data_IF_788263986061
#
_entry.id   IF_788263986061
#
_cell.length_a   1.000
_cell.length_b   1.000
_cell.length_c   1.000
_cell.angle_alpha   90.00
_cell.angle_beta   90.00
_cell.angle_gamma   90.00
#
_symmetry.space_group_name_H-M   'P 1'
#
loop_
_entity.id
_entity.type
_entity.pdbx_description
1 polymer ?
#
# COMPACT_ATOMS: atom_id res chain seq x y z
N UNK A 1 9.11 14.81 -6.69
CA UNK A 1 10.40 14.24 -7.14
C UNK A 1 10.22 13.10 -8.14
N UNK A 2 10.45 13.12 -9.33
CA UNK A 2 9.62 12.31 -10.52
C UNK A 2 9.61 10.96 -10.21
N UNK A 3 8.48 10.43 -11.24
CA UNK A 3 7.79 8.92 -11.29
C UNK A 3 8.70 8.78 -12.38
N UNK A 4 8.20 7.27 -12.30
CA UNK A 4 8.61 6.19 -13.90
C UNK A 4 7.34 5.51 -13.90
N UNK A 5 6.93 5.22 -14.47
CA UNK A 5 5.81 4.28 -15.73
C UNK A 5 6.35 3.89 -16.50
N UNK A 6 6.76 3.12 -17.19
CA UNK A 6 7.04 1.76 -18.43
C UNK A 6 5.92 2.12 -19.09
N UNK A 7 5.21 1.82 -20.63
CA UNK A 7 6.65 1.96 -21.22
C UNK A 7 5.71 2.14 -22.84
N UNK A 8 6.28 3.26 -23.83
CA UNK A 8 5.69 3.13 -24.46
C UNK A 8 6.58 2.84 -26.06
N UNK A 9 5.87 1.89 -27.03
CA UNK A 9 7.04 1.38 -28.11
C UNK A 9 7.56 2.24 -29.25
N UNK A 10 8.77 2.67 -29.18
CA UNK A 10 9.06 3.68 -29.77
C UNK A 10 8.58 3.96 -31.30
N UNK A 11 7.96 4.64 -31.99
CA UNK A 11 7.68 4.96 -33.50
C UNK A 11 9.16 5.80 -33.66
N UNK A 12 10.19 5.09 -34.33
CA UNK A 12 11.37 5.18 -34.48
C UNK A 12 11.42 6.45 -35.60
N UNK A 13 11.99 7.47 -35.50
CA UNK A 13 12.17 9.11 -36.45
C UNK A 13 12.57 8.28 -37.91
N UNK A 14 11.91 8.07 -39.15
CA UNK A 14 12.32 7.50 -40.41
C UNK A 14 13.17 8.89 -40.62
N UNK A 15 14.43 8.78 -41.30
CA UNK A 15 15.66 9.44 -41.48
C UNK A 15 15.35 10.16 -42.33
N UNK A 16 15.85 11.70 -42.68
CA UNK A 16 15.76 12.71 -43.34
C UNK A 16 16.38 12.25 -44.72
N UNK A 17 17.61 11.25 -44.58
CA UNK A 17 17.84 10.42 -45.98
C UNK A 17 16.93 10.09 -46.89
N UNK A 18 16.76 9.44 -46.17
CA UNK A 18 15.99 8.53 -47.55
C UNK A 18 14.64 9.43 -48.49
N UNK A 19 14.21 10.75 -47.93
CA UNK A 19 13.56 11.55 -48.56
C UNK A 19 14.53 12.39 -49.33
N UNK A 20 15.53 13.09 -49.13
CA UNK A 20 16.59 13.13 -49.78
C UNK A 20 17.12 12.78 -51.16
N UNK A 21 17.31 10.94 -50.50
CA UNK A 21 18.00 9.78 -51.69
C UNK A 21 16.78 10.32 -53.10
N UNK A 22 15.45 10.02 -52.92
CA UNK A 22 14.60 9.94 -53.66
C UNK A 22 14.38 11.76 -54.60
N UNK A 23 14.33 12.31 -54.13
CA UNK A 23 14.17 14.20 -54.49
C UNK A 23 15.49 13.77 -55.38
N UNK A 24 16.77 13.73 -55.05
CA UNK A 24 17.89 13.87 -55.61
C UNK A 24 17.88 13.08 -56.96
N UNK A 25 17.05 11.79 -56.80
CA UNK A 25 17.42 10.60 -57.85
C UNK A 25 16.68 11.17 -58.97
N UNK A 26 15.01 11.86 -58.77
CA UNK A 26 14.18 12.46 -59.32
C UNK A 26 14.63 13.41 -60.10
N UNK A 27 15.28 14.82 -59.81
CA UNK A 27 15.97 15.48 -59.84
C UNK A 27 17.51 15.32 -60.87
N UNK A 28 18.35 14.00 -60.63
CA UNK A 28 19.31 13.80 -61.36
C UNK A 28 18.77 12.79 -62.61
N UNK A 29 17.93 12.10 -62.62
CA UNK A 29 16.88 11.55 -63.84
C UNK A 29 16.59 12.62 -64.75
N UNK A 30 16.13 13.80 -64.29
CA UNK A 30 15.27 14.96 -65.11
C UNK A 30 15.79 15.75 -66.04
N UNK A 31 17.72 16.13 -64.94
CA UNK A 31 18.56 16.47 -65.84
C UNK A 31 19.65 15.91 -66.72
N UNK A 32 19.64 14.82 -66.82
CA UNK A 32 20.40 13.84 -67.69
C UNK A 32 19.17 13.64 -69.37
N UNK A 33 18.10 13.62 -68.76
CA UNK A 33 16.67 13.68 -70.16
C UNK A 33 17.15 14.78 -71.02
N UNK A 34 17.58 16.14 -69.94
CA UNK A 34 16.84 17.05 -70.32
C UNK A 34 18.22 17.70 -71.47
N UNK A 35 19.49 17.19 -70.50
CA UNK A 35 20.81 17.01 -70.95
C UNK A 35 21.06 16.05 -72.17
N UNK A 36 20.27 15.39 -72.13
CA UNK A 36 20.59 14.19 -73.26
C UNK A 36 19.46 14.61 -74.38
N UNK A 37 18.66 15.00 -74.39
CA UNK A 37 17.52 15.92 -75.40
C UNK A 37 18.65 16.88 -76.15
N UNK A 38 18.68 17.72 -75.47
CA UNK A 38 19.85 18.73 -76.07
C UNK A 38 20.86 18.42 -76.79
N UNK A 39 22.08 17.44 -76.17
CA UNK A 39 22.71 16.72 -77.02
C UNK A 39 22.35 16.28 -78.45
N UNK A 40 21.11 15.14 -78.19
CA UNK A 40 20.77 14.74 -79.54
C UNK A 40 20.02 15.49 -80.11
N UNK A 41 19.00 17.00 -79.96
CA UNK A 41 18.89 18.12 -80.81
C UNK A 41 20.08 18.51 -81.31
N UNK A 42 21.08 19.18 -80.60
CA UNK A 42 22.05 19.72 -81.29
C UNK A 42 23.20 18.99 -82.66
N UNK A 43 23.11 17.58 -82.51
CA UNK A 43 23.64 16.52 -83.31
C UNK A 43 22.77 16.66 -84.42
N UNK A 44 21.61 16.47 -84.15
CA UNK A 44 20.67 16.42 -85.47
C UNK A 44 20.28 17.08 -86.33
N UNK A 45 20.61 18.48 -86.00
CA UNK A 45 19.90 19.74 -86.45
C UNK A 45 20.62 20.84 -86.26
N UNK A 46 22.09 20.83 -87.02
CA UNK A 46 23.42 21.71 -86.92
C UNK A 46 22.92 23.21 -87.44
N UNK A 47 21.89 23.23 -88.12
CA UNK A 47 21.29 24.71 -89.12
C UNK A 47 20.15 24.98 -88.42
N UNK A 48 19.37 24.58 -87.11
CA UNK A 48 18.36 25.39 -87.12
C UNK A 48 18.19 26.63 -86.55
N UNK A 49 18.03 27.69 -86.21
CA UNK A 49 18.31 28.61 -85.44
C UNK A 49 18.42 28.39 -83.95
N UNK A 50 19.33 29.32 -83.22
CA UNK A 50 19.24 29.31 -81.80
C UNK A 50 17.97 28.82 -80.83
N UNK A 51 17.32 29.66 -81.01
CA UNK A 51 15.26 30.06 -80.62
C UNK A 51 15.04 28.89 -80.61
N UNK A 52 14.98 28.31 -81.71
CA UNK A 52 13.93 27.15 -81.59
C UNK A 52 14.60 25.89 -81.08
N UNK A 53 15.43 25.69 -80.49
CA UNK A 53 16.28 24.69 -79.73
C UNK A 53 15.89 25.16 -78.08
N UNK A 54 15.78 26.19 -78.00
CA UNK A 54 15.27 26.82 -76.33
C UNK A 54 13.80 26.11 -76.45
N UNK A 55 12.92 26.97 -77.14
CA UNK A 55 11.69 26.30 -77.06
C UNK A 55 11.45 24.97 -76.83
N UNK A 56 11.83 23.99 -77.64
CA UNK A 56 11.66 22.51 -77.66
C UNK A 56 12.31 22.28 -76.20
N UNK A 57 13.37 22.37 -75.37
CA UNK A 57 13.47 22.22 -74.46
C UNK A 57 12.75 22.51 -73.12
N UNK A 58 12.19 23.85 -73.19
CA UNK A 58 11.27 24.28 -72.42
C UNK A 58 10.22 23.29 -72.60
N UNK A 59 9.57 23.47 -73.19
CA UNK A 59 8.27 22.90 -73.65
C UNK A 59 8.67 20.93 -73.32
N UNK A 60 9.77 20.18 -73.44
CA UNK A 60 9.69 18.84 -73.29
C UNK A 60 10.11 18.93 -71.25
N UNK A 61 10.97 20.35 -70.76
CA UNK A 61 10.61 20.32 -69.34
C UNK A 61 9.61 20.53 -68.98
N UNK A 62 8.58 20.98 -69.27
CA UNK A 62 7.27 21.70 -68.70
C UNK A 62 6.57 20.12 -69.06
N UNK A 63 6.52 19.44 -69.80
CA UNK A 63 5.82 17.88 -70.13
C UNK A 63 6.56 17.44 -69.48
N UNK A 64 7.52 16.90 -68.79
CA UNK A 64 8.30 16.13 -67.74
C UNK A 64 7.37 16.44 -65.95
N UNK A 65 7.66 17.89 -66.07
CA UNK A 65 7.19 18.57 -64.92
C UNK A 65 5.53 18.02 -64.50
N UNK A 66 4.68 18.02 -65.42
CA UNK A 66 3.16 17.44 -65.52
C UNK A 66 3.25 16.23 -65.10
N UNK A 67 3.89 15.10 -65.96
CA UNK A 67 3.67 13.96 -65.56
C UNK A 67 4.55 13.89 -64.05
N UNK A 68 5.53 14.14 -63.90
CA UNK A 68 6.02 13.78 -62.45
C UNK A 68 4.88 14.78 -61.48
N UNK A 69 4.33 15.94 -61.50
CA UNK A 69 3.24 16.19 -60.52
C UNK A 69 2.61 15.33 -60.75
N UNK A 70 1.50 14.62 -61.39
CA UNK A 70 0.73 13.72 -61.62
C UNK A 70 0.88 12.46 -60.97
N UNK A 71 1.93 12.24 -60.96
CA UNK A 71 2.39 10.71 -60.05
C UNK A 71 2.39 10.93 -58.99
N UNK A 72 3.07 11.89 -58.24
CA UNK A 72 3.65 12.57 -57.15
C UNK A 72 1.66 13.00 -55.92
N UNK A 73 0.66 12.96 -57.08
CA UNK A 73 -0.54 13.65 -57.03
C UNK A 73 -1.10 12.25 -56.60
N UNK A 74 -1.14 11.40 -57.37
CA UNK A 74 -1.52 9.75 -57.27
C UNK A 74 -1.29 9.58 -56.35
N UNK A 75 0.00 8.97 -55.55
CA UNK A 75 1.21 8.59 -54.45
C UNK A 75 0.15 9.12 -53.40
N UNK A 76 0.13 10.60 -53.35
CA UNK A 76 -0.29 11.23 -52.17
C UNK A 76 -1.87 10.68 -51.86
N UNK A 77 -2.89 10.33 -52.88
CA UNK A 77 -4.05 10.36 -52.42
C UNK A 77 -4.48 9.00 -52.08
N UNK A 78 -3.87 8.00 -52.60
CA UNK A 78 -3.41 6.70 -52.19
C UNK A 78 -3.49 6.67 -50.13
N UNK A 79 -2.13 7.24 -49.94
CA UNK A 79 -1.65 7.35 -48.71
C UNK A 79 -2.30 8.37 -47.97
N UNK A 80 -3.66 9.06 -48.33
CA UNK A 80 -4.72 9.85 -47.40
C UNK A 80 -5.71 8.82 -47.87
N UNK A 81 -6.08 7.93 -48.44
CA UNK A 81 -7.61 7.28 -48.75
C UNK A 81 -7.04 6.07 -47.35
N UNK A 82 -5.76 5.65 -47.76
CA UNK A 82 -5.18 4.11 -46.20
C UNK A 82 -4.75 5.07 -45.24
N UNK A 83 -4.48 6.33 -44.67
CA UNK A 83 -4.80 6.68 -43.81
C UNK A 83 -6.16 7.46 -43.22
N UNK A 84 -7.12 7.45 -43.82
CA UNK A 84 -8.33 7.70 -43.45
C UNK A 84 -9.04 6.36 -43.09
N UNK A 85 -9.34 5.49 -44.07
CA UNK A 85 -9.76 4.03 -43.96
C UNK A 85 -8.74 3.29 -42.29
N UNK A 86 -8.09 4.10 -41.84
CA UNK A 86 -7.31 3.41 -41.00
C UNK A 86 -8.24 3.99 -39.25
N UNK A 87 -7.95 5.11 -39.66
CA UNK A 87 -9.01 6.73 -38.86
C UNK A 87 -10.49 5.59 -38.11
N UNK A 88 -10.98 5.80 -39.88
CA UNK A 88 -12.55 5.43 -39.54
C UNK A 88 -12.82 3.94 -38.50
N UNK A 89 -11.36 3.20 -39.07
CA UNK A 89 -11.81 1.76 -38.37
C UNK A 89 -11.41 1.94 -37.00
N UNK A 90 -10.06 2.28 -36.34
CA UNK A 90 -10.14 3.07 -35.09
C UNK A 90 -11.19 3.59 -34.84
N UNK A 91 -11.97 4.35 -35.05
CA UNK A 91 -13.12 5.42 -34.43
C UNK A 91 -14.20 4.73 -33.98
N UNK A 92 -14.01 3.86 -34.66
CA UNK A 92 -15.73 2.28 -34.73
C UNK A 92 -15.15 1.63 -33.87
N UNK A 93 -13.82 0.77 -33.69
CA UNK A 93 -13.20 0.60 -32.32
C UNK A 93 -13.29 0.61 -31.15
N UNK A 94 -13.11 1.71 -31.30
CA UNK A 94 -13.12 2.17 -29.86
C UNK A 94 -14.35 3.28 -29.36
N UNK A 95 -15.32 3.61 -29.87
CA UNK A 95 -16.61 3.94 -29.98
C UNK A 95 -17.42 2.78 -29.68
N UNK A 96 -17.07 1.60 -29.89
CA UNK A 96 -17.61 0.25 -29.81
C UNK A 96 -17.25 -0.31 -28.03
N UNK A 97 -15.91 -0.18 -27.89
CA UNK A 97 -15.34 -0.32 -26.43
C UNK A 97 -15.54 0.43 -25.63
N UNK A 98 -15.99 1.70 -25.80
CA UNK A 98 -16.83 3.13 -25.02
C UNK A 98 -17.67 2.20 -24.57
N UNK A 99 -19.06 1.65 -25.44
CA UNK A 99 -20.06 1.47 -25.45
C UNK A 99 -20.41 0.33 -24.16
N UNK A 100 -19.38 -0.78 -24.72
CA UNK A 100 -19.64 -1.95 -23.63
C UNK A 100 -18.96 -1.56 -22.18
N UNK A 101 -17.98 -0.52 -21.94
CA UNK A 101 -17.44 0.20 -20.39
C UNK A 101 -18.72 0.49 -20.30
N UNK A 102 -19.37 1.74 -20.59
CA UNK A 102 -20.52 2.78 -20.30
C UNK A 102 -21.90 1.91 -19.88
N UNK A 103 -21.72 0.58 -20.77
CA UNK A 103 -22.81 -0.45 -20.35
C UNK A 103 -22.58 -1.58 -18.99
N UNK A 104 -21.48 -1.84 -19.09
CA UNK A 104 -20.97 -2.95 -17.81
C UNK A 104 -20.80 -1.69 -16.34
N UNK A 105 -20.52 -0.31 -16.69
CA UNK A 105 -20.75 0.42 -15.31
C UNK A 105 -22.06 0.64 -14.94
N UNK A 106 -22.74 0.46 -15.89
CA UNK A 106 -24.30 1.44 -15.62
C UNK A 106 -24.81 -0.23 -15.18
N UNK A 107 -24.84 -1.30 -15.43
CA UNK A 107 -25.53 -2.31 -15.44
C UNK A 107 -25.02 -2.93 -14.15
N UNK A 108 -23.87 -2.81 -13.29
CA UNK A 108 -23.41 -2.85 -12.26
C UNK A 108 -23.76 -1.90 -11.32
N UNK A 109 -24.05 -0.40 -11.65
CA UNK A 109 -24.50 0.20 -10.81
C UNK A 109 -25.78 -0.33 -10.36
N UNK A 110 -26.70 -0.13 -11.79
CA UNK A 110 -28.06 -0.86 -11.43
C UNK A 110 -28.79 -2.34 -10.00
N UNK A 111 -27.32 -2.70 -10.09
CA UNK A 111 -27.64 -4.58 -9.78
C UNK A 111 -27.45 -3.74 -8.12
N UNK A 112 -26.25 -2.99 -7.99
CA UNK A 112 -25.99 -2.51 -6.79
C UNK A 112 -27.26 -1.62 -6.16
N UNK A 113 -27.91 -1.05 -6.72
CA UNK A 113 -29.12 0.10 -6.28
C UNK A 113 -29.96 -1.07 -6.16
N UNK A 114 -30.11 -1.85 -7.16
CA UNK A 114 -31.81 -2.82 -7.02
C UNK A 114 -31.30 -4.15 -5.69
N UNK A 115 -30.02 -4.09 -5.24
CA UNK A 115 -29.82 -5.30 -4.30
C UNK A 115 -29.96 -3.83 -2.97
N UNK A 116 -29.65 -2.79 -2.88
CA UNK A 116 -29.63 -2.09 -1.82
C UNK A 116 -31.64 -1.61 -1.31
N UNK A 117 -31.99 -1.77 -2.70
CA UNK A 117 -33.47 -1.24 -2.54
C UNK A 117 -34.52 -2.79 -2.45
N UNK A 118 -34.08 -3.46 -2.39
CA UNK A 118 -34.18 -5.38 -2.04
C UNK A 118 -34.26 -5.35 -0.94
N UNK A 119 -33.39 -4.81 0.00
CA UNK A 119 -32.46 -5.32 1.10
C UNK A 119 -33.58 -4.07 2.27
N UNK A 120 -34.09 -2.84 1.61
CA UNK A 120 -34.35 -1.76 2.22
C UNK A 120 -36.07 -2.22 2.56
N UNK A 121 -36.43 -2.58 0.92
CA UNK A 121 -37.75 -3.22 1.37
C UNK A 121 -38.09 -4.79 2.12
N UNK A 122 -37.09 -5.45 2.17
CA UNK A 122 -37.01 -6.75 2.88
C UNK A 122 -37.48 -5.88 4.22
N UNK A 123 -36.63 -5.23 4.72
CA UNK A 123 -36.24 -4.48 6.13
C UNK A 123 -37.46 -3.83 6.71
N UNK A 124 -38.17 -2.89 5.75
CA UNK A 124 -39.43 -2.40 6.31
C UNK A 124 -40.77 -3.13 6.17
N UNK A 125 -40.63 -4.95 5.46
CA UNK A 125 -41.52 -5.60 5.92
C UNK A 125 -41.38 -6.54 7.19
N UNK A 126 -40.35 -6.70 7.79
CA UNK A 126 -39.75 -7.47 9.13
C UNK A 126 -40.30 -6.58 9.91
N UNK A 127 -40.99 -7.43 11.39
CA UNK A 127 -41.02 -6.63 12.78
C UNK A 127 -39.77 -6.28 13.44
N UNK A 128 -39.27 -6.30 13.13
CA UNK A 128 -37.29 -5.20 13.91
C UNK A 128 -37.71 -4.03 13.38
N UNK A 129 -37.97 -3.27 14.10
CA UNK A 129 -38.22 -1.58 14.03
C UNK A 129 -37.12 -1.17 13.04
N UNK A 130 -37.58 -0.72 11.86
CA UNK A 130 -36.75 -0.71 10.69
C UNK A 130 -35.41 0.52 11.22
N UNK A 131 -35.15 1.20 12.18
CA UNK A 131 -34.55 2.58 13.00
C UNK A 131 -33.00 2.04 12.48
N UNK A 132 -32.90 0.28 13.02
CA UNK A 132 -31.62 0.23 13.78
C UNK A 132 -30.74 -0.22 12.62
N UNK A 133 -31.01 -1.08 11.39
CA UNK A 133 -30.34 -1.35 10.19
C UNK A 133 -29.97 0.10 9.32
N UNK A 134 -30.92 1.30 9.45
CA UNK A 134 -30.79 2.57 8.83
C UNK A 134 -30.15 3.06 9.14
N UNK A 135 -30.27 3.19 10.65
CA UNK A 135 -28.64 4.00 11.52
C UNK A 135 -27.58 3.74 11.50
N UNK A 136 -27.29 2.26 11.01
CA UNK A 136 -25.89 1.19 11.02
C UNK A 136 -25.54 1.82 9.78
N UNK A 137 -26.20 1.92 8.70
CA UNK A 137 -25.45 2.31 7.03
C UNK A 137 -25.06 3.70 7.61
N UNK A 138 -26.31 4.59 7.73
CA UNK A 138 -25.84 5.91 8.03
C UNK A 138 -24.76 6.06 8.52
N UNK A 139 -24.62 5.75 10.01
CA UNK A 139 -23.27 5.52 10.87
C UNK A 139 -22.16 4.89 10.25
N UNK A 140 -22.35 3.86 9.55
CA UNK A 140 -20.63 3.43 8.93
C UNK A 140 -20.51 4.60 7.67
N UNK A 141 -21.54 5.26 6.70
CA UNK A 141 -21.21 6.01 6.11
C UNK A 141 -20.32 7.42 6.60
N UNK A 142 -20.90 7.69 7.66
CA UNK A 142 -19.98 8.84 8.40
C UNK A 142 -18.54 9.02 8.14
N UNK A 143 -18.44 7.86 9.40
CA UNK A 143 -17.33 6.85 9.55
C UNK A 143 -16.46 6.22 8.09
N UNK A 144 -16.99 6.44 6.92
CA UNK A 144 -16.44 5.92 5.73
C UNK A 144 -15.62 7.75 5.36
N UNK A 145 -17.04 8.50 5.26
CA UNK A 145 -16.24 10.02 4.69
C UNK A 145 -15.30 10.86 6.07
N UNK A 146 -15.62 10.35 6.97
CA UNK A 146 -14.63 11.57 8.29
C UNK A 146 -13.67 10.64 8.82
N UNK A 147 -13.69 9.05 9.28
CA UNK A 147 -12.62 8.41 9.90
C UNK A 147 -11.40 8.26 9.13
N UNK A 148 -10.55 8.19 10.33
CA UNK A 148 -9.03 7.44 9.72
C UNK A 148 -9.34 6.25 9.33
N UNK A 149 -7.99 5.68 8.28
CA UNK A 149 -7.79 4.58 7.53
C UNK A 149 -8.19 3.54 8.34
N UNK A 150 -7.47 3.13 9.97
CA UNK A 150 -8.19 2.49 10.90
C UNK A 150 -9.45 1.98 11.45
N UNK A 151 -9.79 3.40 11.29
CA UNK A 151 -11.47 3.53 12.13
C UNK A 151 -12.51 3.03 11.39
N UNK A 152 -12.24 3.03 10.08
CA UNK A 152 -12.82 2.38 8.56
C UNK A 152 -12.41 0.99 8.61
N UNK A 153 -11.29 0.75 8.57
CA UNK A 153 -11.49 -0.82 8.47
C UNK A 153 -12.24 -1.69 9.48
N UNK A 154 -11.62 -0.93 11.09
CA UNK A 154 -12.44 -1.63 12.07
C UNK A 154 -14.03 -1.57 11.86
N UNK A 155 -14.34 -0.73 11.49
CA UNK A 155 -15.67 -0.60 11.44
C UNK A 155 -16.54 -1.60 10.11
N UNK A 156 -15.39 -1.70 9.38
CA UNK A 156 -16.01 -2.62 8.07
C UNK A 156 -15.74 -4.25 8.57
N UNK A 157 -14.58 -5.03 9.57
CA UNK A 157 -14.48 -6.07 10.06
C UNK A 157 -15.56 -6.07 11.00
N UNK A 158 -16.01 -4.98 12.03
CA UNK A 158 -17.07 -5.28 12.81
C UNK A 158 -18.64 -5.50 12.37
N UNK A 159 -18.94 -5.15 11.04
CA UNK A 159 -20.29 -5.14 10.20
C UNK A 159 -19.56 -6.18 9.51
N UNK A 160 -19.22 -6.97 8.86
CA UNK A 160 -18.34 -8.26 8.78
C UNK A 160 -18.99 -9.11 9.45
N UNK A 161 -18.44 -8.78 10.94
CA UNK A 161 -18.54 -9.63 12.07
C UNK A 161 -19.75 -10.07 12.46
N UNK A 162 -20.25 -8.58 12.60
CA UNK A 162 -22.11 -9.21 12.90
C UNK A 162 -23.00 -9.89 11.90
N UNK A 163 -22.47 -9.35 10.82
CA UNK A 163 -23.27 -10.16 9.40
C UNK A 163 -23.15 -11.72 9.36
N UNK A 164 -22.06 -12.51 9.49
CA UNK A 164 -21.20 -13.53 10.03
C UNK A 164 -22.50 -13.85 11.30
N UNK A 165 -22.34 -13.33 12.28
CA UNK A 165 -22.90 -13.85 13.70
C UNK A 165 -24.47 -13.80 13.38
N UNK A 166 -25.03 -12.83 12.41
CA UNK A 166 -26.48 -12.81 11.79
C UNK A 166 -27.38 -14.22 11.16
N UNK A 167 -25.97 -14.61 9.99
CA UNK A 167 -25.70 -15.61 9.35
C UNK A 167 -25.88 -17.53 9.94
N UNK A 168 -25.13 -16.69 11.43
CA UNK A 168 -24.95 -18.15 12.28
C UNK A 168 -26.51 -18.58 12.91
N UNK A 169 -26.69 -17.26 13.68
CA UNK A 169 -27.96 -17.25 13.85
C UNK A 169 -29.41 -18.08 13.13
N UNK A 170 -29.01 -17.11 12.18
CA UNK A 170 -30.29 -18.10 10.77
C UNK A 170 -30.12 -19.32 10.25
N UNK A 171 -28.88 -19.73 10.74
CA UNK A 171 -28.84 -21.43 10.75
C UNK A 171 -28.62 -22.04 11.94
N UNK A 172 -29.08 -21.67 12.82
CA UNK A 172 -29.54 -22.27 14.35
C UNK A 172 -28.26 -22.30 15.32
N UNK A 173 -27.26 -21.72 15.00
CA UNK A 173 -25.75 -22.02 16.30
C UNK A 173 -25.10 -20.19 15.97
N UNK A 174 -24.93 -20.21 17.41
CA UNK A 174 -23.96 -19.18 17.45
C UNK A 174 -23.05 -19.51 18.35
N UNK A 175 -21.56 -19.80 17.92
CA UNK A 175 -20.27 -19.87 18.58
C UNK A 175 -19.56 -18.68 18.86
N UNK A 176 -19.32 -18.16 19.88
CA UNK A 176 -18.67 -16.87 20.18
C UNK A 176 -17.33 -17.53 20.88
N UNK A 177 -16.16 -17.34 19.94
CA UNK A 177 -14.94 -17.61 20.52
C UNK A 177 -14.35 -17.13 21.27
N UNK A 178 -14.33 -17.20 22.64
CA UNK A 178 -13.66 -16.43 23.66
C UNK A 178 -14.34 -15.22 24.77
N UNK A 179 -13.45 -14.97 25.48
CA UNK A 179 -14.06 -13.52 26.57
C UNK A 179 -13.68 -12.48 26.11
N UNK A 180 -14.79 -11.41 25.71
CA UNK A 180 -14.39 -9.63 26.01
C UNK A 180 -13.47 -9.54 25.42
N UNK A 181 -12.13 -9.77 24.73
CA UNK A 181 -11.39 -8.96 24.12
C UNK A 181 -10.72 -9.62 22.51
N UNK A 182 -12.23 -9.62 21.87
CA UNK A 182 -12.12 -9.38 20.62
C UNK A 182 -11.84 -8.38 19.83
N UNK A 183 -12.15 -7.53 20.33
CA UNK A 183 -11.87 -5.85 19.57
C UNK A 183 -10.49 -5.25 19.46
N UNK A 184 -9.20 -5.82 20.53
CA UNK A 184 -8.24 -5.81 20.63
C UNK A 184 -7.15 -6.62 19.44
N UNK A 185 -8.09 -7.61 19.10
CA UNK A 185 -7.70 -9.05 18.55
C UNK A 185 -7.67 -8.02 16.56
N UNK A 186 -9.19 -7.90 16.85
CA UNK A 186 -9.91 -7.05 15.16
C UNK A 186 -8.84 -5.45 15.63
N UNK A 187 -8.77 -4.97 15.82
CA UNK A 187 -7.82 -3.93 15.91
C UNK A 187 -6.55 -3.83 15.61
N UNK A 188 -5.94 -5.10 16.42
CA UNK A 188 -4.49 -5.39 15.53
C UNK A 188 -4.33 -6.23 14.36
N UNK A 189 -5.43 -6.71 13.76
CA UNK A 189 -5.50 -7.28 12.40
C UNK A 189 -5.65 -6.01 11.47
N UNK A 190 -6.25 -4.81 12.09
CA UNK A 190 -6.73 -3.91 11.27
C UNK A 190 -5.45 -2.61 11.42
N UNK A 191 -4.00 -3.23 11.92
CA UNK A 191 -2.94 -2.18 12.17
C UNK A 191 -1.70 -2.25 11.16
N UNK A 192 -1.76 -1.03 10.80
CA UNK A 192 -0.61 -0.92 9.24
C UNK A 192 0.84 -0.41 9.60
N UNK A 193 0.57 0.40 10.36
CA UNK A 193 2.06 1.28 10.76
C UNK A 193 2.59 0.96 12.00
N UNK A 194 2.05 1.34 13.68
CA UNK A 194 2.45 1.35 14.25
C UNK A 194 1.55 0.77 15.48
N UNK A 195 1.93 -0.03 16.82
CA UNK A 195 0.99 -0.22 17.89
C UNK A 195 1.69 0.01 19.25
N UNK A 196 1.48 0.73 19.46
CA UNK A 196 2.20 1.02 21.07
C UNK A 196 1.47 0.89 22.18
N UNK A 197 1.96 0.67 23.04
CA UNK A 197 0.86 0.05 24.07
C UNK A 197 1.74 0.21 25.48
N UNK A 198 1.17 0.48 26.58
CA UNK A 198 1.45 0.49 28.03
C UNK A 198 0.77 -0.88 28.65
N UNK A 199 1.41 -1.45 29.31
CA UNK A 199 0.46 -2.82 30.05
C UNK A 199 0.76 -2.14 31.86
N UNK A 200 0.40 -2.58 32.70
CA UNK A 200 0.39 -2.29 34.36
C UNK A 200 0.52 -3.37 34.62
N UNK A 201 0.55 -3.95 36.06
CA UNK A 201 1.14 -5.00 37.10
C UNK A 201 -0.79 -5.57 36.81
N UNK A 202 -1.55 -5.29 36.60
CA UNK A 202 -2.91 -5.93 37.04
C UNK A 202 -2.84 -6.84 35.43
N UNK A 203 -2.04 -6.52 34.18
CA UNK A 203 -2.32 -7.40 32.93
C UNK A 203 -1.12 -8.27 32.72
N UNK A 204 -0.65 -8.64 34.80
CA UNK A 204 0.52 -10.07 34.29
C UNK A 204 -0.54 -11.18 34.13
N UNK A 205 -1.00 -11.47 34.82
CA UNK A 205 -2.95 -12.65 34.98
C UNK A 205 -3.03 -12.89 33.17
N UNK A 206 -3.50 -11.82 32.35
CA UNK A 206 -3.70 -11.18 31.36
C UNK A 206 -2.80 -12.43 30.00
N UNK A 207 -1.65 -11.95 30.41
CA UNK A 207 -0.61 -12.43 29.38
C UNK A 207 -0.36 -14.39 29.60
N UNK A 208 -0.79 -14.68 30.77
CA UNK A 208 -0.69 -16.17 30.61
C UNK A 208 -2.13 -16.85 30.52
N UNK A 209 -3.36 -16.01 30.07
CA UNK A 209 -4.43 -16.41 29.54
C UNK A 209 -4.63 -16.46 28.17
N UNK A 210 -5.82 -17.16 27.48
CA UNK A 210 -6.00 -17.44 26.26
C UNK A 210 -6.01 -16.64 25.56
N UNK A 211 -6.94 -15.94 25.56
CA UNK A 211 -6.60 -14.64 25.08
C UNK A 211 -5.29 -13.63 24.73
N UNK A 212 -4.77 -13.53 25.91
CA UNK A 212 -3.36 -12.97 26.11
C UNK A 212 -2.31 -13.44 25.12
N UNK A 213 -2.51 -14.77 24.95
CA UNK A 213 -1.35 -16.09 24.11
C UNK A 213 -2.24 -15.62 22.54
N UNK A 214 -3.40 -15.22 22.50
CA UNK A 214 -4.13 -14.92 21.03
C UNK A 214 -3.14 -13.90 20.52
N UNK A 215 -3.71 -12.68 21.40
CA UNK A 215 -3.31 -10.91 21.25
C UNK A 215 -1.40 -11.43 21.08
N UNK A 216 -0.88 -12.27 21.45
CA UNK A 216 0.87 -12.36 21.46
C UNK A 216 0.85 -12.81 20.47
N UNK A 217 -0.09 -13.70 19.29
CA UNK A 217 0.20 -14.70 18.19
C UNK A 217 -0.10 -13.24 17.24
N UNK A 218 -1.31 -12.41 17.12
CA UNK A 218 -1.69 -11.25 16.20
C UNK A 218 -0.73 -10.50 15.93
N UNK A 219 -0.06 -10.00 16.99
CA UNK A 219 0.78 -9.11 17.17
C UNK A 219 2.26 -9.78 16.67
N UNK A 220 2.78 -10.53 16.51
CA UNK A 220 3.61 -11.60 15.86
C UNK A 220 3.64 -11.09 14.66
N UNK A 221 1.90 -11.61 14.65
CA UNK A 221 1.66 -11.74 12.57
C UNK A 221 1.47 -10.46 12.05
N UNK A 222 0.72 -9.26 12.52
CA UNK A 222 1.27 -7.99 11.90
C UNK A 222 2.87 -7.54 12.20
N UNK A 223 3.52 -7.79 12.47
CA UNK A 223 5.33 -7.83 12.46
C UNK A 223 5.35 -8.56 11.18
N UNK A 224 5.46 -9.51 11.10
CA UNK A 224 6.18 -10.63 10.12
C UNK A 224 5.16 -10.47 8.36
N UNK A 225 3.65 -10.31 8.53
CA UNK A 225 3.00 -10.13 7.41
C UNK A 225 2.97 -8.94 6.91
N UNK A 226 3.04 -7.81 7.75
CA UNK A 226 2.64 -6.31 7.39
C UNK A 226 3.71 -5.63 7.75
N UNK A 227 4.62 -5.92 8.35
CA UNK A 227 5.84 -4.78 9.07
C UNK A 227 5.66 -3.54 9.92
N UNK A 228 4.19 -3.93 11.04
CA UNK A 228 4.03 -3.47 11.22
C UNK A 228 5.04 -3.38 12.77
N UNK A 229 5.27 -1.91 13.04
CA UNK A 229 6.04 -1.73 14.42
C UNK A 229 5.60 -1.44 15.53
N UNK A 230 5.96 -2.31 16.77
CA UNK A 230 5.33 -2.74 17.68
C UNK A 230 6.45 -2.51 18.48
N UNK A 231 5.80 -1.64 19.86
CA UNK A 231 6.39 -1.50 21.14
C UNK A 231 5.55 -1.37 22.35
N UNK A 232 6.38 -1.95 23.16
CA UNK A 232 5.54 -2.29 24.31
C UNK A 232 5.90 -1.71 25.54
N UNK A 233 5.33 -0.89 26.64
CA UNK A 233 5.95 -0.64 28.45
C UNK A 233 5.41 -1.03 29.35
N UNK A 234 6.34 -1.75 29.81
CA UNK A 234 5.43 -2.60 31.02
C UNK A 234 5.69 -1.27 32.20
N UNK A 235 4.44 -0.95 32.88
CA UNK A 235 4.32 0.23 33.67
C UNK A 235 4.63 -1.07 35.08
N UNK A 236 5.90 -0.11 35.97
CA UNK A 236 5.61 -0.39 37.54
C UNK A 236 5.84 0.80 38.18
N UNK A 237 5.31 0.82 39.39
CA UNK A 237 5.38 2.01 40.51
C UNK A 237 6.29 2.06 41.21
N UNK A 238 7.47 1.23 41.49
CA UNK A 238 8.52 0.65 42.10
C UNK A 238 9.28 -0.41 41.78
N UNK A 239 11.06 0.08 41.84
CA UNK A 239 11.56 -0.85 41.00
C UNK A 239 11.64 -2.08 41.83
N UNK A 240 11.60 -2.37 42.81
CA UNK A 240 10.93 -3.72 43.84
C UNK A 240 10.14 -4.56 43.07
N UNK A 241 8.93 -3.79 41.49
CA UNK A 241 7.87 -4.63 41.50
C UNK A 241 9.08 -5.15 40.27
N UNK A 242 9.64 -4.84 39.80
CA UNK A 242 10.64 -5.95 38.67
C UNK A 242 11.04 -6.89 39.07
N UNK A 243 10.27 -8.00 39.13
CA UNK A 243 10.61 -9.60 39.27
C UNK A 243 11.31 -9.76 38.18
N UNK A 244 11.32 -11.03 38.50
CA UNK A 244 12.12 -11.95 37.30
C UNK A 244 10.85 -12.38 36.04
N UNK A 245 10.11 -12.90 37.20
CA UNK A 245 8.83 -13.08 36.24
C UNK A 245 8.36 -11.97 34.91
N UNK A 246 8.62 -10.62 35.59
CA UNK A 246 8.44 -9.48 34.49
C UNK A 246 9.46 -9.73 33.45
N UNK A 247 10.64 -9.67 33.84
CA UNK A 247 11.61 -9.87 32.71
C UNK A 247 11.83 -10.98 31.86
N UNK A 248 11.22 -12.16 31.99
CA UNK A 248 10.67 -13.11 31.48
C UNK A 248 9.69 -12.85 30.57
N UNK A 249 8.32 -12.20 31.36
CA UNK A 249 7.28 -11.64 30.11
C UNK A 249 7.95 -10.87 29.10
N UNK A 250 8.81 -9.60 29.07
CA UNK A 250 9.57 -8.74 28.68
C UNK A 250 9.98 -9.33 27.62
N UNK A 251 10.80 -10.37 27.96
CA UNK A 251 11.65 -11.19 26.67
C UNK A 251 10.70 -12.25 25.81
N UNK A 252 9.71 -12.74 26.27
CA UNK A 252 9.01 -13.52 26.07
C UNK A 252 7.85 -12.66 24.39
N UNK A 253 7.74 -11.47 25.01
CA UNK A 253 7.41 -10.48 23.84
C UNK A 253 8.35 -10.16 22.59
N UNK A 254 9.64 -10.06 23.06
CA UNK A 254 10.80 -9.55 22.18
C UNK A 254 11.00 -10.94 20.99
N UNK A 255 10.79 -12.09 21.82
CA UNK A 255 10.72 -13.21 21.19
C UNK A 255 9.77 -13.13 19.39
N UNK A 256 8.96 -12.33 19.99
CA UNK A 256 7.55 -12.53 18.78
C UNK A 256 8.08 -11.15 18.23
N UNK A 257 9.13 -10.22 17.93
CA UNK A 257 9.41 -8.98 17.42
C UNK A 257 8.94 -7.78 17.85
N UNK A 258 8.62 -7.53 19.01
CA UNK A 258 8.18 -6.53 19.82
C UNK A 258 9.09 -5.86 20.40
N UNK A 259 9.50 -4.46 20.49
CA UNK A 259 10.46 -3.81 21.22
C UNK A 259 9.65 -3.65 22.41
N UNK A 260 10.07 -4.31 23.29
CA UNK A 260 9.44 -4.45 25.05
C UNK A 260 10.37 -3.62 26.00
N UNK A 261 9.68 -3.07 26.52
CA UNK A 261 10.72 -1.85 27.77
C UNK A 261 9.98 -2.24 29.32
N UNK A 262 10.84 -2.17 29.87
CA UNK A 262 10.03 -1.95 31.39
C UNK A 262 10.44 -0.67 32.50
N UNK A 263 9.35 -0.02 32.66
CA UNK A 263 9.81 1.74 32.79
C UNK A 263 9.16 1.75 34.36
N UNK A 264 10.20 1.93 35.10
CA UNK A 264 9.76 2.47 36.53
C UNK A 264 9.37 3.70 36.68
N UNK A 265 7.90 4.08 37.05
CA UNK A 265 7.27 5.49 37.36
C UNK A 265 8.11 6.05 38.08
N UNK A 266 9.12 6.08 39.31
CA UNK A 266 9.15 6.10 40.20
C UNK A 266 10.37 7.31 39.88
N UNK A 267 10.75 7.03 38.63
CA UNK A 267 11.88 7.60 38.10
C UNK A 267 11.38 8.86 36.63
N UNK A 268 10.46 8.76 36.53
CA UNK A 268 10.08 10.04 35.88
C UNK A 268 9.39 11.07 36.98
N UNK A 269 10.44 12.33 36.63
CA UNK A 269 9.92 13.71 37.30
C UNK A 269 9.02 14.22 36.56
N UNK A 270 7.65 14.70 37.41
CA UNK A 270 7.20 15.62 37.20
C UNK A 270 5.74 14.94 35.79
N UNK A 271 5.66 13.34 35.94
CA UNK A 271 4.64 13.33 35.05
C UNK A 271 3.73 12.44 36.20
N UNK A 272 2.31 13.54 36.46
CA UNK A 272 1.29 13.17 36.86
C UNK A 272 0.68 11.79 36.80
N UNK A 273 0.80 11.08 38.26
CA UNK A 273 0.52 9.97 38.46
C UNK A 273 -1.18 10.55 38.38
N UNK A 274 -1.82 9.84 37.18
CA UNK A 274 -2.74 9.76 36.82
C UNK A 274 -3.24 9.04 36.39
N UNK A 275 -3.82 7.93 36.99
CA UNK A 275 -4.76 6.69 37.31
C UNK A 275 -4.36 5.96 36.39
N UNK A 276 -3.67 5.17 36.08
CA UNK A 276 -2.82 4.71 35.06
C UNK A 276 -3.60 4.01 34.63
N UNK A 277 -4.50 4.04 33.31
CA UNK A 277 -5.10 3.35 32.32
C UNK A 277 -4.25 3.03 31.51
N UNK A 278 -4.47 1.86 31.06
CA UNK A 278 -4.02 0.40 30.53
C UNK A 278 -4.17 1.29 28.48
N UNK A 279 -3.24 1.18 27.93
CA UNK A 279 -3.65 2.16 26.51
C UNK A 279 -2.61 1.52 25.34
N UNK A 280 -3.41 1.60 24.41
CA UNK A 280 -3.01 0.71 23.01
C UNK A 280 -3.36 2.09 22.09
N UNK A 281 -2.28 2.60 21.33
CA UNK A 281 -2.34 3.10 19.96
C UNK A 281 -2.51 3.03 19.03
N UNK A 282 -3.26 2.63 18.09
CA UNK A 282 -2.53 2.15 16.39
C UNK A 282 -2.81 2.79 15.55
N UNK A 283 -2.05 3.04 14.70
CA UNK A 283 -1.56 3.86 13.86
C UNK A 283 -0.91 5.19 13.78
N UNK A 284 -0.71 5.66 14.78
CA UNK A 284 -1.13 7.21 15.66
C UNK A 284 -2.57 7.36 15.44
N UNK A 285 -3.54 7.03 14.80
CA UNK A 285 -5.15 7.25 14.36
C UNK A 285 -6.63 7.35 16.06
N UNK A 286 -5.77 5.70 16.27
CA UNK A 286 -7.36 5.40 17.23
C UNK A 286 -6.19 4.96 18.51
N UNK A 287 -6.74 5.17 19.50
CA UNK A 287 -6.10 5.07 21.34
C UNK A 287 -7.58 4.39 21.66
N UNK A 288 -7.09 3.04 22.31
CA UNK A 288 -8.00 1.95 23.24
C UNK A 288 -7.35 1.88 24.30
N UNK A 289 -8.31 1.65 25.53
CA UNK A 289 -8.01 2.17 26.78
C UNK A 289 -8.71 1.37 27.93
N UNK A 290 -8.13 1.45 28.66
CA UNK A 290 -8.71 0.60 29.93
C UNK A 290 -9.00 1.28 30.92
N UNK A 291 -9.96 1.15 31.53
CA UNK A 291 -10.33 2.16 32.96
C UNK A 291 -9.88 1.10 34.07
N UNK A 292 -8.88 1.14 35.01
CA UNK A 292 -9.40 0.15 36.16
C UNK A 292 -10.00 0.28 37.26
N UNK A 293 -11.28 -0.25 37.86
CA UNK A 293 -12.34 -0.38 38.78
C UNK A 293 -10.90 -0.03 40.16
N UNK A 294 -12.13 0.52 41.24
CA UNK A 294 -11.80 0.97 42.68
C UNK A 294 -10.64 -0.74 43.00
N UNK A 295 -11.12 -1.93 42.61
CA UNK A 295 -10.61 -3.19 42.93
C UNK A 295 -9.84 -3.65 42.02
N UNK A 296 -9.26 -3.36 40.95
CA UNK A 296 -8.20 -3.51 39.90
C UNK A 296 -9.32 -4.62 38.80
N UNK A 297 -9.99 -4.22 38.60
CA UNK A 297 -10.97 -5.23 37.99
C UNK A 297 -10.74 -4.20 36.45
N UNK A 298 -10.56 -4.54 35.33
CA UNK A 298 -11.44 -3.73 34.49
C UNK A 298 -12.67 -3.27 34.05
N UNK A 299 -12.97 -2.39 34.49
CA UNK A 299 -14.34 -1.73 34.65
C UNK A 299 -15.51 -1.26 32.91
N UNK A 300 -14.36 -0.31 32.03
CA UNK A 300 -14.68 -0.09 31.22
C UNK A 300 -13.01 0.09 30.52
N UNK A 301 -14.14 -0.27 29.04
CA UNK A 301 -12.67 -0.21 28.02
C UNK A 301 -13.54 1.02 26.94
N UNK A 302 -12.65 2.21 26.33
CA UNK A 302 -12.85 2.96 25.33
C UNK A 302 -12.33 3.06 24.00
N UNK A 303 -12.64 3.24 23.17
CA UNK A 303 -12.21 3.86 21.55
C UNK A 303 -12.44 5.58 21.88
N UNK A 304 -10.96 6.01 21.46
CA UNK A 304 -10.52 7.07 21.11
C UNK A 304 -10.50 7.45 19.67
N UNK A 305 -10.76 7.76 19.38
CA UNK A 305 -9.90 8.42 17.68
C UNK A 305 -10.42 9.85 17.52
N UNK A 306 -10.45 10.82 18.51
CA UNK A 306 -9.97 12.38 18.28
C UNK A 306 -8.97 12.55 18.28
N UNK A 307 -8.34 13.62 17.40
CA UNK A 307 -6.95 13.61 16.81
C UNK A 307 -6.09 14.36 18.27
N UNK A 308 -7.18 15.44 18.92
CA UNK A 308 -6.18 15.71 20.21
C UNK A 308 -5.79 14.55 21.15
N UNK A 309 -7.15 14.12 21.67
CA UNK A 309 -6.82 12.82 22.43
C UNK A 309 -5.97 11.64 22.34
N UNK A 310 -5.80 11.37 20.99
CA UNK A 310 -4.57 10.33 20.31
C UNK A 310 -3.42 11.09 20.55
N UNK A 311 -3.08 12.53 20.13
CA UNK A 311 -1.81 12.93 20.02
C UNK A 311 -1.37 13.38 21.70
N UNK A 312 -2.13 13.32 22.50
CA UNK A 312 -1.97 13.68 24.19
C UNK A 312 -1.23 12.39 24.56
N UNK A 313 -1.98 10.84 23.61
CA UNK A 313 -1.38 9.86 24.27
C UNK A 313 -0.51 9.06 23.45
N UNK A 314 0.40 9.41 22.35
CA UNK A 314 1.54 9.77 21.68
C UNK A 314 2.27 10.51 22.25
N UNK A 315 2.33 11.61 22.56
CA UNK A 315 3.14 12.63 23.34
C UNK A 315 3.61 11.48 24.81
N UNK A 316 2.99 11.58 25.13
CA UNK A 316 2.84 10.84 26.65
C UNK A 316 3.70 9.50 26.64
N UNK A 317 3.16 8.21 25.61
CA UNK A 317 3.74 6.91 25.02
C UNK A 317 5.15 7.63 24.77
N UNK A 318 5.52 8.27 24.11
CA UNK A 318 7.05 8.72 23.51
C UNK A 318 7.81 9.62 24.82
N UNK A 319 7.08 9.93 25.59
CA UNK A 319 7.99 10.51 26.82
C UNK A 319 8.11 9.73 27.86
N UNK A 320 7.80 8.12 28.04
CA UNK A 320 7.49 7.13 29.07
C UNK A 320 8.89 6.35 28.13
N UNK A 321 8.62 6.00 26.91
CA UNK A 321 9.60 5.50 25.76
C UNK A 321 10.94 6.20 26.02
N UNK A 322 11.49 6.97 25.92
CA UNK A 322 12.30 7.55 25.91
C UNK A 322 13.41 7.86 27.44
N UNK A 323 12.42 7.61 28.32
CA UNK A 323 13.20 7.76 29.69
C UNK A 323 13.22 6.42 30.31
N UNK A 324 12.53 5.54 29.26
CA UNK A 324 12.78 3.82 29.73
C UNK A 324 14.12 3.29 28.89
N UNK A 325 14.79 2.97 29.54
CA UNK A 325 15.98 2.57 29.22
C UNK A 325 16.08 1.05 28.68
N UNK A 326 17.00 0.76 27.70
CA UNK A 326 16.60 -0.33 26.59
C UNK A 326 17.70 -1.20 27.89
N UNK A 327 17.32 -1.94 27.81
CA UNK A 327 17.63 -3.29 28.57
C UNK A 327 19.40 -3.67 28.21
N UNK A 328 20.13 -3.68 28.13
CA UNK A 328 21.17 -3.90 27.63
C UNK A 328 21.37 -5.40 27.47
N UNK A 329 21.72 -5.87 26.29
CA UNK A 329 22.38 -6.86 25.74
C UNK A 329 22.96 -7.72 26.88
N UNK A 330 23.08 -8.81 27.47
CA UNK A 330 23.58 -9.03 28.61
C UNK A 330 25.34 -9.32 27.37
N UNK A 331 26.27 -8.67 28.45
CA UNK A 331 27.74 -8.71 27.90
C UNK A 331 27.96 -10.09 28.11
N UNK A 332 28.49 -10.87 27.21
CA UNK A 332 28.99 -12.35 27.34
C UNK A 332 30.20 -11.76 28.33
N UNK A 333 29.92 -12.81 29.37
CA UNK A 333 30.91 -13.10 30.57
C UNK A 333 32.36 -13.76 30.01
N UNK A 334 33.44 -13.12 30.42
CA UNK A 334 34.42 -13.42 29.93
C UNK A 334 34.41 -14.97 30.65
N UNK A 335 34.96 -16.21 29.54
CA UNK A 335 34.92 -17.46 30.25
C UNK A 335 35.94 -17.73 31.49
N UNK A 336 35.92 -17.73 32.45
CA UNK A 336 36.16 -18.41 33.60
C UNK A 336 37.06 -19.35 33.69
N UNK A 337 38.39 -19.42 33.16
CA UNK A 337 39.25 -20.78 32.99
C UNK A 337 39.54 -21.15 34.45
N UNK A 338 39.17 -22.50 34.68
CA UNK A 338 39.09 -23.33 35.29
C UNK A 338 40.19 -23.47 36.44
N UNK A 339 40.21 -23.07 37.56
CA UNK A 339 40.77 -22.71 38.60
C UNK A 339 41.56 -24.30 38.85
N UNK A 340 42.93 -24.52 38.68
CA UNK A 340 43.27 -25.88 39.62
C UNK A 340 43.52 -26.40 40.45
N UNK A 341 43.00 -26.83 40.61
CA UNK A 341 43.05 -27.95 41.89
C UNK A 341 43.95 -28.22 42.32
N UNK A 342 44.67 -27.97 43.57
CA UNK A 342 45.75 -28.02 44.58
C UNK A 342 46.11 -29.58 44.25
N UNK A 343 47.18 -30.28 44.08
CA UNK A 343 47.74 -31.52 43.76
C UNK A 343 47.94 -31.57 45.66
N UNK A 344 47.01 -33.09 45.89
CA UNK A 344 47.59 -33.71 47.59
C UNK A 344 48.80 -34.13 47.96
N UNK A 345 49.39 -33.72 48.66
CA UNK A 345 50.62 -34.20 49.33
C UNK A 345 50.58 -35.79 50.27
N UNK A 346 51.17 -36.89 49.44
CA UNK A 346 51.46 -38.05 49.94
C UNK A 346 52.08 -38.23 51.23
N UNK A 347 51.64 -38.01 52.30
CA UNK A 347 52.91 -39.36 52.84
C UNK A 347 53.17 -39.15 54.14
N UNK A 348 52.25 -39.03 55.10
CA UNK A 348 53.08 -39.63 56.78
C UNK A 348 52.88 -40.72 57.31
N UNK A 349 53.21 -41.83 56.95
CA UNK A 349 53.11 -43.25 57.94
C UNK A 349 53.61 -43.04 59.07
N UNK A 350 53.06 -43.50 59.63
CA UNK A 350 53.51 -43.40 61.25
C UNK A 350 54.30 -44.66 61.92
N UNK A 351 55.25 -45.44 61.35
CA UNK A 351 56.43 -46.16 62.11
C UNK A 351 57.90 -46.18 61.85
N UNK A 352 58.54 -45.40 62.95
CA UNK A 352 59.82 -45.34 63.47
C UNK A 352 59.73 -46.30 64.62
N UNK A 353 59.97 -48.04 63.76
CA UNK A 353 61.10 -48.62 64.62
C UNK A 353 61.85 -48.70 63.64
#
# INVERSE_FOLDING_TARGET
MNGATTGEAGTLPQPAEERRSKLFRKTLVTLSLAAGTFVLTNVLTPDASDVWQWMMSVMVGSAVLIVQYLVDFGERLENVEEAQKRRIRGMRESLSDHHREMRSAVDESFAKINAATELFSQVDRSVLRSDGVTRLARKYTQVGEHGSEIVKRFAQEEIAGLALLMESLSNGTADCPGENNEWILTLTACTRKTLYATSTSVDRDFWSSGPGKRYLVAQGDAIRKRGVEIRRLFLVDDPSEITDSLRDLCERQRRYGIDARICDQSQLDGVPVTEVNDFIIFDGELCYEIEPDVRAAPSKTLLKATAGHVAERVERFNDLWEASTPDAEPEEEPEQEPEEEPEAEPGQDPSRV
#
